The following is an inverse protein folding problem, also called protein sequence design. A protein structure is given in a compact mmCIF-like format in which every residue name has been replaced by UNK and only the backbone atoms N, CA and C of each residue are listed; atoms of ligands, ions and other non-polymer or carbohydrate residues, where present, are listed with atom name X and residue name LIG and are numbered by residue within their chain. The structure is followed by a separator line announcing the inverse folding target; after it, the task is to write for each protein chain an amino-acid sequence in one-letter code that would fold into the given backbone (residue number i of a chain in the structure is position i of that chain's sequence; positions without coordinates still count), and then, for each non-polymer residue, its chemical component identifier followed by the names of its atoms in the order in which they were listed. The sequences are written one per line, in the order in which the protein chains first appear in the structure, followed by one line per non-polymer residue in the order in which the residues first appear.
data_IF_357186418765
#
_entry.id   IF_357186418765
#
_cell.length_a   1.000
_cell.length_b   1.000
_cell.length_c   1.000
_cell.angle_alpha   90.00
_cell.angle_beta   90.00
_cell.angle_gamma   90.00
#
_symmetry.space_group_name_H-M   'P 1'
#
loop_
_entity.id
_entity.type
_entity.pdbx_description
1 polymer ?
#
# COMPACT_ATOMS: atom_id res chain seq x y z
N UNK A 1 9.66 -3.02 -20.13
CA UNK A 1 8.16 -3.13 -20.66
C UNK A 1 6.83 -3.37 -19.36
N UNK A 2 6.01 -2.41 -19.28
CA UNK A 2 4.53 -2.93 -18.33
C UNK A 2 3.70 -3.59 -19.64
N UNK A 3 3.36 -5.19 -18.83
CA UNK A 3 3.08 -5.92 -20.16
C UNK A 3 1.21 -5.16 -20.05
N UNK A 4 0.78 -5.81 -21.01
CA UNK A 4 -0.57 -5.62 -21.48
C UNK A 4 -1.80 -5.48 -19.98
N UNK A 5 -1.35 -6.32 -19.65
CA UNK A 5 -2.56 -6.50 -18.02
C UNK A 5 -2.24 -5.30 -17.15
N UNK A 6 -0.85 -4.32 -17.34
CA UNK A 6 -0.48 -3.07 -16.44
C UNK A 6 -1.43 -1.83 -17.14
N UNK A 7 -2.03 -1.90 -18.24
CA UNK A 7 -2.35 -0.54 -19.04
C UNK A 7 -3.79 -0.78 -18.76
N UNK A 8 -4.71 -1.82 -18.10
CA UNK A 8 -6.16 -1.90 -18.16
C UNK A 8 -7.05 -1.19 -16.75
N UNK A 9 -6.07 -0.70 -15.75
CA UNK A 9 -6.53 0.23 -14.56
C UNK A 9 -6.17 1.59 -14.15
N UNK A 10 -6.27 2.58 -15.06
CA UNK A 10 -5.72 3.69 -14.93
C UNK A 10 -6.83 4.23 -13.77
N UNK A 11 -6.90 3.77 -12.67
CA UNK A 11 -7.63 4.34 -11.86
C UNK A 11 -6.77 5.11 -10.88
N UNK A 12 -6.98 6.34 -10.70
CA UNK A 12 -6.40 7.43 -9.56
C UNK A 12 -6.53 7.04 -8.32
N UNK A 13 -7.44 6.16 -7.88
CA UNK A 13 -7.80 5.84 -6.81
C UNK A 13 -6.34 4.78 -6.18
N UNK A 14 -6.25 4.01 -6.87
CA UNK A 14 -5.38 3.04 -7.27
C UNK A 14 -4.09 3.34 -7.17
N UNK A 15 -3.92 4.48 -7.76
CA UNK A 15 -2.33 5.07 -7.94
C UNK A 15 -2.09 5.91 -6.76
N UNK A 16 -3.09 6.68 -5.94
CA UNK A 16 -3.01 6.88 -4.57
C UNK A 16 -2.88 6.25 -3.61
N UNK A 17 -3.20 5.15 -4.27
CA UNK A 17 -2.72 3.79 -2.58
C UNK A 17 -1.57 3.41 -2.81
N UNK A 18 -0.87 3.21 -4.39
CA UNK A 18 0.59 2.50 -4.53
C UNK A 18 1.19 3.77 -3.90
N UNK A 19 0.57 5.09 -4.02
CA UNK A 19 1.86 6.12 -3.32
C UNK A 19 2.04 6.26 -1.69
N UNK A 20 0.69 6.16 -1.47
CA UNK A 20 0.96 5.90 0.38
C UNK A 20 1.58 4.83 0.52
N UNK A 21 1.31 3.39 -0.21
CA UNK A 21 1.95 1.90 0.53
C UNK A 21 3.70 2.53 0.54
N UNK A 22 3.96 2.95 -0.75
CA UNK A 22 5.53 3.59 -1.23
C UNK A 22 6.18 4.32 0.33
N UNK A 23 5.09 5.22 0.62
CA UNK A 23 5.55 6.50 1.67
C UNK A 23 5.61 5.56 3.05
N UNK A 24 4.57 4.78 3.43
CA UNK A 24 4.87 3.80 4.36
C UNK A 24 5.99 2.99 4.32
N UNK A 25 6.10 2.23 3.39
CA UNK A 25 7.32 1.40 3.23
C UNK A 25 9.14 2.29 3.25
N UNK A 26 8.78 4.17 2.88
CA UNK A 26 10.28 4.47 3.04
C UNK A 26 10.25 4.87 4.48
N UNK A 27 8.98 5.28 5.73
CA UNK A 27 8.93 5.71 6.48
C UNK A 27 9.35 4.56 7.38
N UNK A 28 9.02 3.53 7.17
CA UNK A 28 9.45 1.90 8.48
C UNK A 28 11.05 1.72 7.88
N UNK A 29 11.49 2.17 6.70
CA UNK A 29 13.03 2.03 6.33
C UNK A 29 13.85 2.64 7.39
N UNK A 30 13.28 3.84 7.40
CA UNK A 30 13.51 5.21 8.20
C UNK A 30 13.94 4.81 9.86
N UNK A 31 12.23 4.38 10.48
CA UNK A 31 12.12 4.24 11.42
C UNK A 31 13.11 3.04 12.46
N UNK A 32 13.15 2.07 10.90
CA UNK A 32 14.30 0.81 11.34
C UNK A 32 15.97 1.27 11.75
N UNK A 33 15.83 2.02 10.62
CA UNK A 33 17.75 2.66 10.79
C UNK A 33 17.50 3.68 12.11
N UNK A 34 16.99 4.33 12.50
CA UNK A 34 16.86 4.94 13.97
C UNK A 34 16.59 4.46 14.81
N UNK A 35 15.89 3.25 14.74
CA UNK A 35 16.09 2.11 16.01
C UNK A 35 17.21 1.48 16.41
N UNK A 36 17.78 1.04 15.31
CA UNK A 36 19.29 0.24 15.28
C UNK A 36 20.20 1.54 15.81
N UNK A 37 20.28 2.97 15.64
CA UNK A 37 21.01 3.96 16.12
C UNK A 37 20.76 4.31 17.33
N UNK A 38 19.78 4.08 18.04
CA UNK A 38 19.11 4.54 18.91
C UNK A 38 19.83 3.88 20.51
N UNK A 39 20.22 4.23 21.53
CA UNK A 39 20.62 3.72 22.66
C UNK A 39 19.92 3.53 24.25
N UNK A 40 19.11 4.70 23.83
CA UNK A 40 17.72 5.06 25.29
C UNK A 40 16.50 3.87 24.92
N UNK A 41 16.49 2.56 25.61
CA UNK A 41 15.31 1.88 25.41
C UNK A 41 13.73 2.63 25.40
N UNK A 42 13.58 3.93 25.89
CA UNK A 42 12.67 4.85 25.45
C UNK A 42 12.05 5.32 24.63
N UNK A 43 13.53 5.94 23.82
CA UNK A 43 13.40 6.22 22.90
C UNK A 43 12.82 4.77 21.72
N UNK A 44 14.04 3.77 21.79
CA UNK A 44 13.19 2.55 21.15
C UNK A 44 12.26 2.26 21.29
N UNK A 45 11.41 2.20 22.48
CA UNK A 45 9.74 2.27 22.50
C UNK A 45 9.10 2.82 21.52
N UNK A 46 9.61 4.22 21.36
CA UNK A 46 8.84 4.94 20.90
C UNK A 46 8.89 4.92 19.44
N UNK A 47 9.99 4.22 18.67
CA UNK A 47 10.06 4.09 17.63
C UNK A 47 9.30 2.99 17.41
N UNK A 48 9.10 1.89 18.10
CA UNK A 48 8.55 0.26 18.03
C UNK A 48 6.98 0.92 17.83
N UNK A 49 6.70 1.88 18.39
CA UNK A 49 5.12 2.43 18.59
C UNK A 49 4.77 2.89 17.38
N UNK A 50 5.92 3.85 16.87
CA UNK A 50 5.67 3.91 15.63
C UNK A 50 5.39 3.71 14.34
N UNK A 51 6.41 2.27 14.23
CA UNK A 51 6.58 0.78 13.28
C UNK A 51 4.89 0.27 13.54
N UNK A 52 4.19 0.31 14.49
CA UNK A 52 3.44 -0.34 14.30
C UNK A 52 2.07 0.13 14.35
N UNK A 53 2.25 1.42 14.21
CA UNK A 53 0.73 2.38 13.59
C UNK A 53 1.20 2.57 12.35
N UNK A 54 2.66 2.53 11.63
CA UNK A 54 2.10 2.63 9.85
C UNK A 54 1.93 1.60 9.41
N UNK A 55 2.59 -0.06 10.17
CA UNK A 55 2.37 -1.11 10.00
C UNK A 55 0.87 -1.34 9.57
N UNK A 56 0.05 -1.19 10.82
CA UNK A 56 -1.51 -0.90 10.05
C UNK A 56 -2.20 -0.14 9.66
N UNK A 57 -1.61 0.97 9.21
CA UNK A 57 -2.03 1.96 8.01
C UNK A 57 -1.78 1.05 6.83
N UNK A 58 -0.38 0.30 6.80
CA UNK A 58 -0.03 -0.53 5.07
C UNK A 58 -0.73 -1.27 5.15
N UNK A 59 -1.46 -2.15 6.23
CA UNK A 59 -2.19 -3.65 6.04
C UNK A 59 -3.18 -2.80 5.54
N UNK A 60 -4.52 -2.06 5.92
CA UNK A 60 -5.64 -1.27 4.91
C UNK A 60 -5.69 -0.88 4.16
N UNK A 61 -4.33 -0.24 4.09
CA UNK A 61 -4.04 0.30 2.69
C UNK A 61 -3.92 -0.88 1.51
N UNK A 62 -3.45 -1.98 2.17
CA UNK A 62 -2.79 -3.25 1.31
C UNK A 62 -4.64 -4.03 0.77
N UNK A 63 -5.45 -3.95 1.98
CA UNK A 63 -7.14 -4.44 2.14
C UNK A 63 -7.66 -3.57 1.33
N UNK A 64 -7.87 -2.02 1.07
CA UNK A 64 -8.13 -1.33 0.00
C UNK A 64 -8.34 -1.49 -1.59
N UNK A 65 -6.43 -1.76 -1.54
CA UNK A 65 -6.42 -2.05 -2.66
C UNK A 65 -6.65 -3.35 -3.54
N UNK A 66 -6.53 -4.12 -2.75
CA UNK A 66 -7.10 -5.81 -3.14
C UNK A 66 -8.55 -5.47 -3.27
N UNK A 67 -9.73 -4.94 -2.48
CA UNK A 67 -10.70 -4.40 -2.88
C UNK A 67 -11.09 -3.64 -4.16
N UNK A 68 -10.50 -3.05 -4.60
CA UNK A 68 -10.65 -1.84 -5.60
C UNK A 68 -10.18 -2.60 -6.62
N UNK A 69 -8.71 -3.27 -6.85
CA UNK A 69 -8.79 -3.81 -7.73
C UNK A 69 -9.76 -5.34 -8.52
N UNK A 70 -10.14 -5.89 -6.98
CA UNK A 70 -11.17 -7.24 -7.58
C UNK A 70 -12.49 -6.22 -8.11
N UNK A 71 -12.87 -5.37 -7.82
CA UNK A 71 -14.17 -4.57 -7.66
C UNK A 71 -14.13 -4.21 -9.06
N UNK A 72 -12.46 -3.50 -9.71
CA UNK A 72 -12.69 -2.82 -11.14
C UNK A 72 -12.55 -4.65 -11.90
N UNK A 73 -11.83 -5.20 -11.53
CA UNK A 73 -11.69 -6.70 -12.42
C UNK A 73 -13.21 -7.27 -12.81
N UNK A 74 -14.03 -7.20 -11.84
CA UNK A 74 -15.60 -7.94 -11.96
C UNK A 74 -16.14 -6.66 -12.49
N UNK A 75 -15.86 -5.68 -12.52
CA UNK A 75 -16.80 -4.37 -13.68
C UNK A 75 -16.22 -4.58 -15.21
N UNK A 76 -14.90 -5.09 -15.18
CA UNK A 76 -14.27 -5.24 -16.50
C UNK A 76 -15.14 -6.24 -17.26
N UNK A 77 -15.47 -7.52 -16.23
CA UNK A 77 -15.91 -8.87 -16.80
C UNK A 77 -17.50 -8.75 -17.25
N UNK A 78 -18.07 -7.89 -16.75
CA UNK A 78 -19.45 -7.34 -17.00
C UNK A 78 -19.52 -6.54 -18.12
N UNK A 79 -18.62 -6.01 -18.39
CA UNK A 79 -19.31 -5.09 -19.44
C UNK A 79 -18.22 -5.50 -20.93
N UNK A 80 -17.76 -6.92 -20.39
CA UNK A 80 -17.19 -7.38 -21.83
C UNK A 80 -18.26 -8.76 -22.45
N UNK A 81 -18.69 -9.04 -20.86
CA UNK A 81 -20.02 -9.75 -21.45
C UNK A 81 -21.31 -9.43 -21.88
N UNK A 82 -21.76 -8.29 -21.50
CA UNK A 82 -22.99 -7.26 -22.19
C UNK A 82 -22.48 -6.86 -23.29
N UNK A 83 -21.55 -7.59 -24.51
CA UNK A 83 -21.23 -6.70 -25.66
C UNK A 83 -21.48 -7.66 -26.85
N UNK A 84 -21.82 -8.94 -26.39
CA UNK A 84 -21.66 -10.03 -27.19
C UNK A 84 -23.25 -10.75 -26.96
#
# INVERSE_FOLDING_TARGET
MKTSRDRELDDPYLDELKNEFRQYSYELKKLKQKFLKTNSVSDQSKIIKKMDIISTKMENNQKQSTKVTKSRLKDMKKTRKGRG
#
